data_IF_929777623522
#
_entry.id   IF_929777623522
#
_cell.length_a   1.000
_cell.length_b   1.000
_cell.length_c   1.000
_cell.angle_alpha   90.00
_cell.angle_beta   90.00
_cell.angle_gamma   90.00
#
_symmetry.space_group_name_H-M   'P 1'
#
loop_
_entity.id
_entity.type
_entity.pdbx_description
1 polymer ?
#
# COMPACT_ATOMS: atom_id res chain seq x y z
N UNK A 1 24.08 53.88 -32.06
CA UNK A 1 22.11 54.72 -32.20
C UNK A 1 21.37 54.00 -31.85
N UNK A 2 20.21 53.58 -30.61
CA UNK A 2 19.57 54.82 -29.68
C UNK A 2 19.24 53.77 -28.32
N UNK A 3 19.53 54.46 -27.65
CA UNK A 3 19.29 55.11 -26.56
C UNK A 3 17.66 54.31 -26.46
N UNK A 4 17.26 54.47 -25.66
CA UNK A 4 16.55 54.73 -24.13
C UNK A 4 15.53 53.66 -23.39
N UNK A 5 15.61 53.14 -22.32
CA UNK A 5 15.27 53.53 -20.52
C UNK A 5 13.44 53.58 -20.93
N UNK A 6 12.94 52.84 -19.89
CA UNK A 6 12.21 53.40 -19.04
C UNK A 6 11.76 52.42 -17.71
N UNK A 7 12.66 53.15 -16.79
CA UNK A 7 12.37 52.42 -15.44
C UNK A 7 11.09 52.60 -14.62
N UNK A 8 10.61 51.58 -14.82
CA UNK A 8 8.76 51.70 -14.61
C UNK A 8 8.70 51.96 -12.75
N UNK A 9 8.65 53.08 -12.60
CA UNK A 9 8.74 53.82 -11.19
C UNK A 9 6.90 53.89 -10.28
N UNK A 10 6.77 52.72 -10.02
CA UNK A 10 5.73 52.00 -9.87
C UNK A 10 5.72 53.19 -8.37
N UNK A 11 5.18 54.49 -7.91
CA UNK A 11 4.73 55.05 -7.37
C UNK A 11 4.30 54.56 -6.40
N UNK A 12 4.30 53.81 -4.82
CA UNK A 12 3.86 53.11 -3.63
C UNK A 12 3.50 54.43 -2.80
N UNK A 13 2.02 55.03 -3.44
CA UNK A 13 1.31 56.23 -2.84
C UNK A 13 1.01 55.48 -1.59
N UNK A 14 1.07 55.23 -0.42
CA UNK A 14 0.73 54.93 0.86
C UNK A 14 -0.38 56.18 1.05
N UNK A 15 -1.46 55.58 1.65
CA UNK A 15 -2.59 55.96 2.28
C UNK A 15 -4.18 55.72 2.38
N UNK A 16 -4.73 55.23 2.64
CA UNK A 16 -6.25 55.05 2.48
C UNK A 16 -6.98 53.54 3.15
N UNK A 17 -6.66 53.65 4.80
CA UNK A 17 -7.48 52.84 5.49
C UNK A 17 -8.48 52.32 4.99
N UNK A 18 -8.90 51.05 5.04
CA UNK A 18 -9.79 50.24 5.08
C UNK A 18 -9.67 49.49 5.32
N UNK A 19 -10.67 48.98 6.64
CA UNK A 19 -10.84 47.56 7.60
C UNK A 19 -10.44 46.51 7.19
N UNK A 20 -9.56 46.07 7.32
CA UNK A 20 -9.43 44.60 6.67
C UNK A 20 -10.31 43.72 8.17
N UNK A 21 -11.06 43.13 7.69
CA UNK A 21 -11.67 42.25 8.40
C UNK A 21 -10.44 41.24 8.51
N UNK A 22 -10.14 41.23 9.41
CA UNK A 22 -9.00 40.35 10.31
C UNK A 22 -9.27 38.98 10.49
N UNK A 23 -10.13 38.30 9.58
CA UNK A 23 -10.57 36.86 10.10
C UNK A 23 -10.61 35.89 8.64
N UNK A 24 -9.53 36.11 8.23
CA UNK A 24 -9.04 35.22 7.25
C UNK A 24 -8.50 33.99 7.54
N UNK A 25 -9.42 32.80 7.65
CA UNK A 25 -8.76 31.95 7.35
C UNK A 25 -8.88 30.70 6.25
N UNK A 26 -7.38 31.12 6.07
CA UNK A 26 -6.86 30.26 4.92
C UNK A 26 -6.47 28.66 5.55
N UNK A 27 -6.83 27.84 4.62
CA UNK A 27 -7.12 26.55 4.53
C UNK A 27 -5.79 25.76 3.45
N UNK A 28 -4.71 25.96 3.56
CA UNK A 28 -3.71 24.73 2.72
C UNK A 28 -3.90 23.05 3.01
N UNK A 29 -4.28 22.26 2.52
CA UNK A 29 -4.35 21.10 2.54
C UNK A 29 -3.52 20.27 1.12
N UNK A 30 -2.78 19.46 1.35
CA UNK A 30 -2.68 18.72 0.13
C UNK A 30 -3.26 16.90 0.64
N UNK A 31 -3.42 16.36 -0.82
CA UNK A 31 -3.51 15.03 -0.57
C UNK A 31 -3.15 14.23 -0.90
N UNK A 32 -2.08 13.60 0.43
CA UNK A 32 -1.19 12.08 -0.14
C UNK A 32 -1.86 11.13 -1.04
N UNK A 33 -0.79 9.93 -1.44
CA UNK A 33 -1.26 8.95 -1.94
C UNK A 33 -2.39 8.20 -0.86
N UNK A 34 -3.91 7.69 -1.01
CA UNK A 34 -5.17 6.83 -0.45
C UNK A 34 -4.19 5.71 0.23
N UNK A 35 -3.77 5.51 1.15
CA UNK A 35 -3.81 3.80 1.64
C UNK A 35 -4.44 3.25 2.59
N UNK A 36 -5.01 2.16 2.39
CA UNK A 36 -6.03 1.22 2.72
C UNK A 36 -5.09 0.04 3.81
N UNK A 37 -5.39 0.24 4.52
CA UNK A 37 -4.60 -0.66 5.73
C UNK A 37 -5.20 -2.37 5.39
N UNK A 38 -4.21 -3.14 5.14
CA UNK A 38 -4.80 -4.92 4.93
C UNK A 38 -4.55 -5.38 5.99
N UNK A 39 -5.59 -6.33 6.11
CA UNK A 39 -4.85 -7.65 6.94
C UNK A 39 -5.19 -8.95 6.64
N UNK A 40 -4.37 -10.00 6.79
CA UNK A 40 -4.73 -11.40 6.19
C UNK A 40 -5.73 -12.12 6.91
N UNK A 41 -6.26 -12.70 5.87
CA UNK A 41 -8.22 -13.26 6.60
C UNK A 41 -7.96 -14.95 6.13
N UNK A 42 -7.90 -15.82 6.87
CA UNK A 42 -8.39 -17.39 6.59
C UNK A 42 -9.64 -17.65 6.77
N UNK A 43 -10.42 -18.15 6.30
CA UNK A 43 -12.03 -18.45 6.03
C UNK A 43 -12.98 -17.00 6.51
N UNK A 44 -12.41 -16.04 6.24
CA UNK A 44 -13.12 -15.20 6.47
C UNK A 44 -13.06 -14.46 7.93
N UNK A 45 -11.92 -14.84 8.34
CA UNK A 45 -11.61 -14.35 9.85
C UNK A 45 -9.93 -13.91 9.64
N UNK A 46 -10.10 -12.44 10.20
CA UNK A 46 -8.37 -11.77 10.58
C UNK A 46 -7.73 -12.63 11.10
N UNK A 47 -6.38 -12.60 10.60
CA UNK A 47 -5.80 -13.29 11.66
C UNK A 47 -4.57 -12.43 12.19
N UNK A 48 -4.26 -12.82 13.72
CA UNK A 48 -3.40 -12.27 14.49
C UNK A 48 -2.13 -12.37 14.14
N UNK A 49 -1.36 -10.41 14.33
CA UNK A 49 -0.59 -10.57 13.95
C UNK A 49 0.05 -11.06 12.35
N UNK A 50 -0.95 -10.91 11.65
CA UNK A 50 -0.68 -10.82 9.98
C UNK A 50 -0.28 -12.24 9.59
N UNK A 51 0.00 -13.47 10.50
CA UNK A 51 0.16 -14.70 10.53
C UNK A 51 -0.61 -15.67 9.69
N UNK A 52 -0.50 -16.27 8.70
CA UNK A 52 -1.03 -17.33 8.09
C UNK A 52 -0.38 -18.57 8.14
N UNK A 53 -1.17 -19.74 9.83
CA UNK A 53 -0.86 -20.75 9.92
C UNK A 53 -0.84 -21.50 8.87
N UNK A 54 0.08 -22.30 8.50
CA UNK A 54 0.56 -23.78 7.39
C UNK A 54 -0.32 -24.97 8.24
N UNK A 55 -0.13 -25.12 9.29
CA UNK A 55 -0.34 -26.44 10.44
C UNK A 55 1.27 -27.13 10.09
N UNK A 56 1.10 -28.49 9.80
CA UNK A 56 2.34 -29.42 10.50
C UNK A 56 1.92 -30.26 9.15
N UNK A 57 3.39 -31.24 8.78
CA UNK A 57 3.69 -31.70 7.70
C UNK A 57 4.45 -32.98 7.73
N UNK A 58 4.02 -34.25 7.57
CA UNK A 58 5.06 -35.21 8.04
C UNK A 58 6.63 -34.97 6.63
N UNK A 59 7.43 -35.49 7.00
CA UNK A 59 8.54 -35.49 5.89
C UNK A 59 8.24 -35.56 4.66
N UNK A 60 9.08 -35.22 3.29
CA UNK A 60 7.98 -35.94 2.37
C UNK A 60 6.87 -36.29 1.86
N UNK A 61 6.07 -35.91 2.17
CA UNK A 61 5.02 -34.98 1.61
C UNK A 61 4.62 -34.00 1.59
N UNK A 62 3.57 -33.43 1.16
CA UNK A 62 2.86 -32.38 0.29
C UNK A 62 2.27 -31.85 1.79
N UNK A 63 2.27 -30.38 2.26
CA UNK A 63 1.24 -29.68 3.11
C UNK A 63 -0.22 -29.71 2.55
N UNK A 64 -1.10 -29.58 3.46
CA UNK A 64 -2.22 -28.99 3.08
C UNK A 64 -2.66 -27.61 3.03
N UNK A 65 -3.06 -27.30 1.39
CA UNK A 65 -3.26 -25.83 1.24
C UNK A 65 -3.80 -24.78 2.24
N UNK A 66 -3.88 -23.92 2.13
CA UNK A 66 -4.30 -23.07 2.73
C UNK A 66 -4.67 -21.35 2.26
N UNK A 67 -5.95 -21.38 2.39
CA UNK A 67 -6.51 -20.21 1.46
C UNK A 67 -6.69 -19.29 2.48
N UNK A 68 -6.08 -18.09 1.65
CA UNK A 68 -6.17 -16.57 2.76
C UNK A 68 -6.09 -15.44 1.71
N UNK A 69 -6.41 -14.14 1.75
CA UNK A 69 -7.09 -12.97 1.43
C UNK A 69 -6.13 -11.83 2.21
N UNK A 70 -5.59 -10.71 1.73
CA UNK A 70 -5.10 -9.86 2.33
C UNK A 70 -6.33 -8.92 1.61
N UNK A 71 -7.21 -8.58 3.22
CA UNK A 71 -8.64 -7.54 2.77
C UNK A 71 -8.17 -6.32 3.75
N UNK A 72 -8.90 -5.30 3.47
CA UNK A 72 -8.85 -4.51 4.21
C UNK A 72 -9.31 -4.17 5.68
N UNK A 73 -8.36 -3.77 6.42
CA UNK A 73 -8.39 -4.25 8.50
C UNK A 73 -10.00 -3.33 8.61
N UNK A 74 -10.13 -2.48 8.20
CA UNK A 74 -11.37 -1.40 8.03
C UNK A 74 -11.93 -0.74 7.41
N UNK A 75 -12.75 -1.51 6.32
CA UNK A 75 -13.39 -1.13 5.17
C UNK A 75 -14.03 -0.21 5.00
N UNK A 76 -14.68 0.19 6.15
CA UNK A 76 -14.98 2.06 6.45
C UNK A 76 -14.01 3.17 6.27
N UNK A 77 -12.69 2.53 6.46
CA UNK A 77 -12.00 3.96 6.33
C UNK A 77 -11.99 4.73 6.01
N UNK A 78 -11.61 6.28 5.69
CA UNK A 78 -11.29 6.81 4.66
C UNK A 78 -10.21 6.41 3.61
N UNK A 79 -9.51 6.05 4.00
CA UNK A 79 -7.99 4.85 3.19
C UNK A 79 -8.46 3.85 2.45
N UNK A 80 -9.62 3.42 2.29
CA UNK A 80 -10.41 1.92 1.87
C UNK A 80 -11.59 2.55 1.01
N UNK A 81 -11.89 3.85 0.74
CA UNK A 81 -13.45 3.92 0.30
C UNK A 81 -12.54 4.04 -0.98
N UNK A 82 -13.52 3.74 -2.12
CA UNK A 82 -12.87 3.75 -3.74
C UNK A 82 -12.10 2.99 -4.14
N UNK A 83 -11.72 1.93 -3.05
CA UNK A 83 -10.66 1.37 -3.59
C UNK A 83 -11.49 -0.67 -3.88
N UNK A 84 -12.58 -0.60 -3.86
CA UNK A 84 -13.18 -1.74 -4.28
C UNK A 84 -12.95 -1.93 -5.57
N UNK A 85 -13.15 -1.31 -6.45
CA UNK A 85 -12.71 -0.73 -7.97
C UNK A 85 -11.40 -1.14 -8.68
N UNK A 86 -10.63 -0.86 -8.22
CA UNK A 86 -9.07 -0.66 -8.09
C UNK A 86 -8.27 -2.33 -7.90
N UNK A 87 -7.05 -2.36 -8.56
CA UNK A 87 -6.47 -3.49 -8.41
C UNK A 87 -5.36 -3.05 -7.79
N UNK A 88 -4.36 -4.03 -7.14
CA UNK A 88 -3.26 -3.60 -6.16
C UNK A 88 -2.29 -4.66 -7.06
N UNK A 89 -0.88 -4.08 -7.11
CA UNK A 89 -0.13 -4.91 -7.46
C UNK A 89 0.78 -5.92 -6.15
N UNK A 90 0.87 -6.76 -5.94
CA UNK A 90 1.32 -7.40 -4.65
C UNK A 90 2.67 -7.83 -5.08
N UNK A 91 4.01 -7.55 -4.19
CA UNK A 91 4.49 -8.25 -4.51
C UNK A 91 5.29 -9.00 -2.68
N UNK A 92 5.50 -10.45 -3.02
CA UNK A 92 6.55 -11.31 -2.08
C UNK A 92 7.77 -11.06 -2.35
N UNK A 93 8.18 -10.60 -0.29
CA UNK A 93 9.63 -10.14 -0.16
C UNK A 93 9.76 -11.60 0.88
N UNK A 94 11.14 -12.42 0.71
CA UNK A 94 11.47 -13.14 1.63
C UNK A 94 13.43 -13.31 1.29
N UNK A 95 13.87 -13.02 2.54
CA UNK A 95 15.39 -13.55 2.70
C UNK A 95 15.54 -14.96 2.12
N UNK A 96 14.44 -16.45 1.92
CA UNK A 96 14.25 -17.52 1.26
C UNK A 96 13.81 -17.65 0.67
N UNK A 97 13.20 -16.69 -0.27
CA UNK A 97 12.58 -16.82 -1.38
C UNK A 97 13.80 -16.96 -2.40
N UNK A 98 13.45 -17.95 -3.41
CA UNK A 98 14.28 -18.48 -4.31
C UNK A 98 13.30 -19.01 -5.86
N UNK A 99 14.29 -19.67 -6.88
CA UNK A 99 13.52 -20.08 -7.78
C UNK A 99 12.42 -21.31 -7.40
N UNK A 100 12.40 -21.79 -6.34
CA UNK A 100 11.40 -23.03 -6.05
C UNK A 100 10.54 -22.84 -4.86
N UNK A 101 10.45 -21.40 -4.57
CA UNK A 101 9.73 -20.48 -3.44
C UNK A 101 9.93 -20.08 -2.15
N UNK A 102 9.09 -20.18 -1.46
CA UNK A 102 9.94 -19.54 0.30
C UNK A 102 10.34 -20.58 0.67
N UNK A 103 11.47 -20.78 0.76
CA UNK A 103 12.48 -21.64 2.22
C UNK A 103 11.95 -21.37 3.27
N UNK A 104 12.13 -22.34 4.58
CA UNK A 104 12.35 -22.04 5.51
C UNK A 104 13.50 -20.82 5.91
N UNK A 105 13.22 -19.90 7.07
CA UNK A 105 13.65 -18.52 7.57
C UNK A 105 14.46 -18.97 8.87
N UNK A 106 13.90 -20.69 9.92
CA UNK A 106 14.40 -21.22 10.40
C UNK A 106 13.76 -22.66 10.89
N UNK A 107 14.21 -23.27 11.77
CA UNK A 107 14.00 -24.51 11.95
C UNK A 107 15.04 -26.11 11.36
N UNK A 108 14.22 -26.90 11.30
CA UNK A 108 14.75 -28.38 11.08
C UNK A 108 14.47 -28.80 9.35
N UNK A 109 13.50 -28.37 8.86
CA UNK A 109 12.94 -28.42 7.46
C UNK A 109 13.67 -27.97 6.60
N UNK A 110 15.00 -27.79 5.88
CA UNK A 110 15.77 -26.99 5.40
C UNK A 110 15.80 -27.31 4.19
N UNK A 111 14.90 -28.40 3.80
CA UNK A 111 14.35 -29.14 2.34
C UNK A 111 12.98 -28.73 1.82
N UNK A 112 12.57 -28.11 2.71
CA UNK A 112 10.87 -27.86 2.62
C UNK A 112 10.73 -26.30 1.72
N UNK A 113 9.78 -26.46 0.97
CA UNK A 113 9.36 -25.33 -0.02
C UNK A 113 8.00 -25.06 0.38
N UNK A 114 7.85 -23.40 0.82
CA UNK A 114 6.36 -23.23 0.76
C UNK A 114 5.97 -22.10 -0.81
N UNK A 115 5.03 -22.37 -1.18
CA UNK A 115 4.64 -22.09 -2.48
C UNK A 115 2.97 -21.01 -2.45
N UNK A 116 3.47 -19.55 -3.46
CA UNK A 116 2.20 -18.87 -2.93
C UNK A 116 1.59 -19.07 -4.47
N UNK A 117 0.37 -19.43 -4.65
CA UNK A 117 -0.57 -19.57 -5.72
C UNK A 117 -1.46 -18.39 -6.04
N UNK A 118 -1.26 -17.81 -7.05
CA UNK A 118 -2.26 -16.45 -7.42
C UNK A 118 -3.76 -17.05 -7.30
N UNK A 119 -4.33 -16.75 -6.95
CA UNK A 119 -6.00 -17.07 -7.00
C UNK A 119 -6.80 -16.29 -8.22
N UNK A 120 -6.71 -15.07 -7.85
CA UNK A 120 -7.39 -13.88 -8.16
C UNK A 120 -6.41 -12.62 -8.89
N UNK A 121 -5.79 -12.88 -9.02
CA UNK A 121 -4.91 -11.93 -10.01
C UNK A 121 -4.97 -11.53 -11.56
N UNK A 122 -5.16 -10.16 -11.99
CA UNK A 122 -5.77 -10.15 -13.26
C UNK A 122 -4.36 -10.61 -14.44
N UNK A 123 -2.92 -10.17 -14.12
CA UNK A 123 -2.03 -10.95 -14.46
C UNK A 123 -1.42 -12.46 -13.60
N UNK A 124 -0.99 -13.63 -14.96
CA UNK A 124 -0.77 -14.54 -14.32
C UNK A 124 -1.27 -15.26 -12.88
N UNK A 125 -2.66 -15.18 -13.56
CA UNK A 125 -3.48 -16.24 -12.48
C UNK A 125 -3.02 -17.81 -12.91
N UNK A 126 -2.85 -18.21 -11.38
CA UNK A 126 -2.72 -19.69 -10.96
C UNK A 126 -1.00 -19.61 -11.07
N UNK A 127 -0.53 -18.75 -11.28
CA UNK A 127 1.12 -19.01 -11.06
C UNK A 127 1.43 -18.65 -9.57
N UNK A 128 2.55 -20.10 -9.23
CA UNK A 128 3.10 -19.81 -7.74
C UNK A 128 4.11 -19.00 -7.45
N UNK A 129 4.26 -18.49 -6.77
CA UNK A 129 5.44 -17.84 -6.24
C UNK A 129 6.35 -18.48 -5.33
#
# INVERSE_FOLDING_TARGET
>A
MKKSIIASIIALGVLGGTAHAANEVTFLGSVSATTCDLTTSVNGAAQPNQVVQLGTVQAGQEGTAVDFAMKPANPGSLGCQGLDTKTVTVSWASAALNADGFGATGGAATDATVLVNNVNAKTNPGAAV
#
